data_IF_752570305614
#
_entry.id   IF_752570305614
#
_cell.length_a   1.000
_cell.length_b   1.000
_cell.length_c   1.000
_cell.angle_alpha   90.00
_cell.angle_beta   90.00
_cell.angle_gamma   90.00
#
_symmetry.space_group_name_H-M   'P 1'
#
loop_
_entity.id
_entity.type
_entity.pdbx_description
1 polymer ?
#
# COMPACT_ATOMS: atom_id res chain seq x y z
N UNK A 1 77.65 9.56 4.33
CA UNK A 1 76.14 9.78 3.96
C UNK A 1 75.08 10.07 4.80
N UNK A 2 74.39 11.17 5.35
CA UNK A 2 73.68 11.73 6.86
C UNK A 2 72.81 10.65 6.60
N UNK A 3 72.64 10.28 8.19
CA UNK A 3 71.13 9.28 8.26
C UNK A 3 70.35 10.29 8.82
N UNK A 4 70.60 11.73 9.36
CA UNK A 4 70.00 12.64 9.86
C UNK A 4 68.98 12.88 8.60
N UNK A 5 69.86 13.01 7.09
CA UNK A 5 68.78 13.60 6.03
C UNK A 5 68.08 12.78 5.16
N UNK A 6 68.29 11.35 5.60
CA UNK A 6 67.45 10.47 5.58
C UNK A 6 66.18 9.80 5.95
N UNK A 7 66.34 10.57 7.36
CA UNK A 7 65.22 10.26 8.27
C UNK A 7 64.20 11.75 7.63
N UNK A 8 64.50 12.80 7.67
CA UNK A 8 63.75 14.22 7.33
C UNK A 8 63.17 13.78 5.77
N UNK A 9 63.53 12.84 4.96
CA UNK A 9 63.21 12.50 3.61
C UNK A 9 62.29 11.67 3.92
N UNK A 10 62.19 10.71 4.76
CA UNK A 10 60.97 9.64 5.07
C UNK A 10 60.00 10.27 5.85
N UNK A 11 60.17 11.14 6.93
CA UNK A 11 59.11 11.67 7.51
C UNK A 11 58.03 12.65 6.09
N UNK A 12 59.03 13.23 5.44
CA UNK A 12 58.75 14.18 4.76
C UNK A 12 57.47 13.55 3.90
N UNK A 13 58.18 12.58 3.45
CA UNK A 13 57.14 11.52 2.06
C UNK A 13 56.05 10.95 2.57
N UNK A 14 56.25 10.88 3.85
CA UNK A 14 54.78 10.13 4.90
C UNK A 14 54.09 10.94 5.11
N UNK A 15 54.21 12.43 5.44
CA UNK A 15 53.18 13.14 5.45
C UNK A 15 52.82 14.32 4.47
N UNK A 16 53.30 13.87 3.04
CA UNK A 16 52.92 14.34 1.91
C UNK A 16 52.08 13.27 1.78
N UNK A 17 52.84 11.74 1.66
CA UNK A 17 51.54 10.89 1.50
C UNK A 17 49.85 11.00 2.20
N UNK A 18 50.12 11.32 3.09
CA UNK A 18 48.77 11.82 4.25
C UNK A 18 47.90 12.98 3.90
N UNK A 19 48.96 13.93 3.04
CA UNK A 19 48.15 15.23 2.36
C UNK A 19 47.78 14.85 0.91
N UNK A 20 47.68 14.00 0.46
CA UNK A 20 47.36 13.89 -0.91
C UNK A 20 46.41 12.97 -0.72
N UNK A 21 46.38 12.01 0.51
CA UNK A 21 45.45 11.03 0.56
C UNK A 21 44.38 11.88 0.88
N UNK A 22 44.29 12.69 2.02
CA UNK A 22 43.50 14.06 2.46
C UNK A 22 42.73 14.40 1.62
N UNK A 23 43.63 15.33 0.05
CA UNK A 23 43.21 15.63 -0.27
C UNK A 23 42.37 15.29 -1.49
N UNK A 24 42.73 13.69 -2.18
CA UNK A 24 41.61 12.79 -2.51
C UNK A 24 40.45 12.36 -1.54
N UNK A 25 40.17 12.49 -0.43
CA UNK A 25 38.71 12.05 0.30
C UNK A 25 38.28 13.23 0.40
N UNK A 26 39.00 14.92 0.34
CA UNK A 26 37.96 15.96 0.40
C UNK A 26 37.47 16.24 -0.93
N UNK A 27 38.28 15.81 -1.85
CA UNK A 27 37.85 16.05 -3.42
C UNK A 27 36.54 15.12 -3.69
N UNK A 28 36.29 13.51 -3.24
CA UNK A 28 35.45 13.25 -3.80
C UNK A 28 33.74 13.51 -2.77
N UNK A 29 34.46 13.85 -1.79
CA UNK A 29 33.33 14.75 -0.99
C UNK A 29 33.10 15.72 -1.64
N UNK A 30 33.88 16.65 -2.15
CA UNK A 30 33.26 18.18 -2.84
C UNK A 30 32.29 17.41 -4.17
N UNK A 31 32.92 16.61 -4.64
CA UNK A 31 32.11 15.84 -6.03
C UNK A 31 30.98 15.23 -5.76
N UNK A 32 30.73 14.85 -4.96
CA UNK A 32 29.43 14.02 -4.17
C UNK A 32 28.36 14.67 -3.99
N UNK A 33 28.74 15.73 -3.13
CA UNK A 33 27.41 16.68 -2.80
C UNK A 33 26.59 17.62 -3.92
N UNK A 34 27.24 17.93 -5.15
CA UNK A 34 26.17 18.59 -6.39
C UNK A 34 25.82 17.37 -6.76
N UNK A 35 26.57 16.20 -6.61
CA UNK A 35 25.38 14.84 -7.55
C UNK A 35 24.73 14.70 -6.42
N UNK A 36 24.47 14.50 -5.91
CA UNK A 36 23.54 13.89 -4.58
C UNK A 36 22.53 15.20 -4.77
N UNK A 37 22.56 16.87 -4.78
CA UNK A 37 21.66 18.20 -4.77
C UNK A 37 20.78 17.72 -6.14
N UNK A 38 21.47 17.19 -7.44
CA UNK A 38 21.08 16.94 -8.41
C UNK A 38 20.12 15.86 -8.38
N UNK A 39 20.47 14.88 -7.67
CA UNK A 39 19.79 13.58 -8.16
C UNK A 39 18.74 13.73 -7.04
N UNK A 40 18.98 14.59 -5.89
CA UNK A 40 17.58 15.06 -5.50
C UNK A 40 16.61 15.93 -6.26
N UNK A 41 17.26 16.86 -6.69
CA UNK A 41 16.26 17.70 -7.68
C UNK A 41 15.60 17.13 -9.06
N UNK A 42 16.00 16.19 -9.35
CA UNK A 42 15.84 15.24 -10.34
C UNK A 42 14.95 14.39 -9.70
N UNK A 43 14.96 14.00 -8.12
CA UNK A 43 14.04 13.14 -7.78
C UNK A 43 12.63 13.32 -7.42
N UNK A 44 13.22 15.07 -7.30
CA UNK A 44 11.50 15.76 -6.69
C UNK A 44 11.01 16.00 -8.05
N UNK A 45 11.73 16.74 -9.27
CA UNK A 45 11.03 16.61 -10.15
C UNK A 45 9.99 15.34 -10.57
N UNK A 46 10.52 13.80 -10.76
CA UNK A 46 10.25 12.81 -10.61
C UNK A 46 8.96 12.67 -10.11
N UNK A 47 9.15 12.88 -8.46
CA UNK A 47 7.97 12.67 -7.75
C UNK A 47 7.16 13.74 -7.89
N UNK A 48 7.31 14.84 -8.22
CA UNK A 48 6.06 16.02 -8.59
C UNK A 48 5.33 15.65 -10.31
N UNK A 49 6.38 15.17 -10.42
CA UNK A 49 5.59 14.88 -12.02
C UNK A 49 4.56 13.93 -11.81
N UNK A 50 4.94 12.95 -11.30
CA UNK A 50 3.39 12.11 -10.83
C UNK A 50 2.23 12.34 -10.45
N UNK A 51 2.46 13.92 -9.64
CA UNK A 51 1.11 14.45 -9.10
C UNK A 51 0.78 15.86 -10.40
N UNK A 52 1.32 15.78 -11.41
CA UNK A 52 1.00 17.08 -12.01
C UNK A 52 0.49 16.29 -13.97
N UNK A 53 -0.32 15.57 -13.89
CA UNK A 53 -1.33 15.12 -15.33
C UNK A 53 -2.57 14.37 -14.54
N UNK A 54 -3.39 15.22 -14.19
CA UNK A 54 -4.98 15.41 -13.88
C UNK A 54 -5.22 16.71 -14.58
N UNK A 55 -5.47 17.60 -15.45
CA UNK A 55 -6.57 18.27 -15.86
C UNK A 55 -6.22 18.63 -17.51
N UNK A 56 -6.94 18.10 -17.91
CA UNK A 56 -7.51 18.89 -19.58
C UNK A 56 -8.97 18.20 -20.07
N UNK A 57 -9.56 18.94 -19.67
CA UNK A 57 -11.25 18.91 -20.12
C UNK A 57 -11.34 18.99 -21.56
N UNK A 58 -11.54 18.55 -22.49
CA UNK A 58 -12.10 19.23 -23.52
C UNK A 58 -13.22 18.30 -23.97
N UNK A 59 -14.23 19.37 -24.01
CA UNK A 59 -15.47 19.57 -25.37
C UNK A 59 -15.27 19.96 -26.29
N UNK A 60 -15.15 19.56 -27.74
CA UNK A 60 -16.97 19.53 -28.33
C UNK A 60 -16.75 18.34 -29.38
N UNK A 61 -17.90 18.73 -29.85
CA UNK A 61 -18.67 17.89 -30.81
C UNK A 61 -18.25 18.21 -31.77
N UNK A 62 -18.15 17.17 -33.14
CA UNK A 62 -18.47 17.65 -34.40
C UNK A 62 -18.55 16.05 -35.29
N UNK A 63 -19.62 15.24 -35.98
CA UNK A 63 -20.38 14.71 -36.56
C UNK A 63 -19.22 14.19 -37.56
N UNK A 64 -19.50 12.69 -37.54
CA UNK A 64 -19.19 12.04 -39.11
C UNK A 64 -18.86 12.04 -40.51
N UNK A 65 -18.72 11.32 -41.34
CA UNK A 65 -18.89 9.77 -41.68
C UNK A 65 -17.88 9.31 -42.37
N UNK A 66 -18.18 7.45 -42.42
CA UNK A 66 -17.70 6.70 -43.91
C UNK A 66 -16.61 6.80 -44.45
N UNK A 67 -16.41 5.59 -45.22
CA UNK A 67 -15.88 3.94 -45.62
C UNK A 67 -15.15 3.12 -44.91
N UNK A 68 -15.55 1.77 -44.98
CA UNK A 68 -14.77 0.73 -44.81
C UNK A 68 -15.38 -0.57 -45.70
N UNK A 69 -14.93 -0.98 -47.10
CA UNK A 69 -15.11 -1.53 -47.99
C UNK A 69 -15.46 -2.85 -47.56
N UNK A 70 -17.07 -3.24 -48.31
CA UNK A 70 -17.39 -4.83 -47.95
C UNK A 70 -16.30 -5.80 -48.57
N UNK A 71 -16.24 -7.16 -48.47
CA UNK A 71 -16.51 -8.18 -48.78
C UNK A 71 -16.64 -9.41 -47.75
N UNK A 72 -17.91 -10.47 -48.55
CA UNK A 72 -18.57 -11.08 -47.75
C UNK A 72 -18.22 -12.42 -46.98
N UNK A 73 -18.48 -13.00 -45.81
CA UNK A 73 -18.80 -13.96 -45.66
C UNK A 73 -19.79 -14.41 -44.99
N UNK A 74 -20.62 -14.92 -45.81
CA UNK A 74 -22.25 -15.18 -45.38
C UNK A 74 -22.03 -16.52 -44.47
N UNK A 75 -22.98 -16.83 -43.47
CA UNK A 75 -24.01 -18.08 -43.45
C UNK A 75 -24.97 -17.39 -42.24
N UNK A 76 -26.15 -17.30 -42.51
CA UNK A 76 -27.11 -18.16 -42.19
C UNK A 76 -27.40 -19.68 -41.57
N UNK A 77 -27.86 -19.57 -40.56
CA UNK A 77 -29.30 -19.00 -39.45
C UNK A 77 -28.85 -20.07 -38.34
N UNK A 78 -29.65 -19.13 -37.32
CA UNK A 78 -30.86 -20.11 -36.18
C UNK A 78 -30.85 -18.99 -34.91
N UNK A 79 -31.97 -18.42 -34.94
CA UNK A 79 -32.01 -17.89 -33.83
C UNK A 79 -33.48 -18.40 -32.33
N UNK A 80 -32.53 -18.21 -31.43
CA UNK A 80 -33.70 -18.09 -30.68
C UNK A 80 -33.78 -16.81 -29.18
N UNK A 81 -34.69 -15.97 -28.92
CA UNK A 81 -34.89 -15.21 -28.38
C UNK A 81 -34.26 -14.85 -27.05
N UNK A 82 -32.65 -14.12 -27.19
CA UNK A 82 -32.13 -13.15 -25.88
C UNK A 82 -33.43 -12.82 -25.25
N UNK A 83 -33.45 -12.87 -23.83
CA UNK A 83 -34.30 -12.52 -23.00
C UNK A 83 -33.20 -11.05 -21.88
N UNK A 84 -33.69 -10.23 -21.87
CA UNK A 84 -33.00 -8.89 -21.54
C UNK A 84 -32.06 -9.11 -20.71
N UNK A 85 -30.84 -9.18 -21.18
CA UNK A 85 -29.56 -8.81 -20.56
C UNK A 85 -29.39 -7.56 -19.42
N UNK A 86 -29.30 -7.40 -18.53
CA UNK A 86 -28.75 -6.75 -17.35
C UNK A 86 -27.96 -5.72 -17.59
N UNK A 87 -28.13 -4.14 -17.51
CA UNK A 87 -27.77 -3.32 -17.68
C UNK A 87 -25.82 -3.18 -17.16
N UNK A 88 -25.25 -3.85 -17.97
CA UNK A 88 -23.64 -3.61 -17.59
C UNK A 88 -22.85 -2.27 -17.17
N UNK A 89 -22.43 -2.01 -15.91
CA UNK A 89 -21.94 -0.95 -15.21
C UNK A 89 -20.70 -0.65 -16.30
N UNK A 90 -20.32 0.65 -16.15
CA UNK A 90 -19.25 1.35 -16.88
C UNK A 90 -17.81 0.07 -16.27
N UNK A 91 -16.72 0.29 -17.27
CA UNK A 91 -15.59 -0.34 -16.98
C UNK A 91 -14.79 0.48 -15.83
N UNK A 92 -14.78 -0.69 -14.38
CA UNK A 92 -14.37 -0.03 -13.42
C UNK A 92 -12.77 -0.85 -13.63
N UNK A 93 -11.57 0.13 -13.51
CA UNK A 93 -10.65 -0.28 -13.60
C UNK A 93 -10.45 -1.53 -12.23
N UNK A 94 -9.69 -2.97 -13.13
CA UNK A 94 -9.07 -4.08 -11.54
C UNK A 94 -8.34 -4.33 -11.39
N UNK A 95 -7.30 -4.68 -10.65
CA UNK A 95 -5.75 -5.58 -10.48
C UNK A 95 -6.35 -6.79 -10.33
N UNK A 96 -5.58 -7.63 -10.90
CA UNK A 96 -5.43 -9.35 -10.77
C UNK A 96 -4.06 -9.73 -10.28
N UNK A 97 -3.91 -10.10 -8.95
CA UNK A 97 -3.02 -10.94 -8.97
C UNK A 97 -2.73 -12.45 -9.17
N UNK A 98 -1.66 -12.99 -10.23
CA UNK A 98 -1.89 -14.54 -10.35
C UNK A 98 -1.86 -15.33 -9.09
N UNK A 99 -2.16 -16.18 -9.27
CA UNK A 99 -1.39 -17.52 -7.98
C UNK A 99 -0.12 -18.17 -8.02
N UNK A 100 0.42 -18.20 -9.00
CA UNK A 100 1.69 -17.77 -8.87
C UNK A 100 3.02 -16.38 -8.59
N UNK A 101 2.17 -15.53 -8.16
CA UNK A 101 2.90 -14.29 -7.37
C UNK A 101 2.86 -14.21 -6.30
N UNK A 102 4.04 -14.18 -5.17
CA UNK A 102 4.66 -14.10 -4.15
C UNK A 102 4.98 -12.25 -3.86
N UNK A 103 4.24 -11.61 -3.16
CA UNK A 103 4.46 -10.43 -3.28
C UNK A 103 4.89 -10.19 -1.98
N UNK A 104 5.90 -9.00 -1.56
CA UNK A 104 6.03 -8.77 0.14
C UNK A 104 6.31 -7.02 -0.34
N UNK A 105 5.28 -6.40 0.48
CA UNK A 105 6.03 -5.17 1.11
C UNK A 105 4.14 -4.32 1.45
N UNK A 106 4.02 -2.90 0.60
CA UNK A 106 3.06 -1.63 0.77
C UNK A 106 1.98 -2.10 -0.51
N UNK A 107 0.99 -2.01 -0.61
CA UNK A 107 0.32 -1.85 -2.06
C UNK A 107 -0.83 -0.97 -1.69
N UNK A 108 -0.63 -0.06 -2.39
CA UNK A 108 -1.51 1.28 -2.54
C UNK A 108 -2.48 1.49 -3.52
N UNK A 109 -3.47 1.23 -3.81
CA UNK A 109 -4.41 1.14 -4.89
C UNK A 109 -5.77 1.57 -4.61
N UNK A 110 -6.75 2.45 -5.56
CA UNK A 110 -7.94 3.03 -5.11
C UNK A 110 -9.21 2.29 -6.17
N UNK A 111 -8.06 1.20 -6.72
CA UNK A 111 -9.28 0.48 -7.76
C UNK A 111 -9.33 -0.80 -7.27
N UNK A 112 -10.47 -1.72 -7.63
CA UNK A 112 -11.03 -2.99 -7.38
C UNK A 112 -9.50 -4.20 -7.40
N UNK A 113 -9.26 -5.06 -6.06
CA UNK A 113 -7.89 -5.64 -6.40
C UNK A 113 -8.79 -7.45 -6.33
N UNK A 114 -8.20 -8.01 -6.76
CA UNK A 114 -8.57 -9.61 -6.77
C UNK A 114 -6.84 -10.34 -6.29
N UNK A 115 -7.04 -11.44 -5.45
CA UNK A 115 -5.81 -11.95 -5.04
C UNK A 115 -5.75 -13.33 -5.32
N UNK A 116 -5.04 -13.89 -6.46
CA UNK A 116 -5.22 -15.63 -6.23
C UNK A 116 -3.71 -16.64 -5.78
N UNK A 117 -3.08 -15.23 -5.30
CA UNK A 117 -1.61 -15.54 -4.81
C UNK A 117 -1.16 -15.25 -3.80
N UNK A 118 -0.30 -15.54 -3.36
CA UNK A 118 0.72 -15.04 -2.57
C UNK A 118 0.82 -13.67 -1.61
N UNK A 119 0.50 -13.01 -0.82
CA UNK A 119 0.79 -11.52 0.08
C UNK A 119 1.54 -11.25 0.80
N UNK A 120 2.24 -10.77 1.31
CA UNK A 120 2.79 -10.37 2.67
C UNK A 120 3.16 -9.01 2.72
N UNK A 121 2.13 -8.33 3.32
CA UNK A 121 2.63 -6.80 4.00
C UNK A 121 1.30 -5.94 3.80
N UNK A 122 0.73 -4.89 3.84
CA UNK A 122 -0.31 -4.28 4.05
C UNK A 122 -0.82 -3.74 3.17
N UNK A 123 -2.44 -4.06 2.67
CA UNK A 123 -2.75 -3.25 1.55
C UNK A 123 -3.49 -2.40 1.73
N UNK A 124 -4.01 -1.23 1.38
CA UNK A 124 -4.53 -0.35 0.93
C UNK A 124 -5.27 0.38 0.00
N UNK A 125 -6.70 0.12 0.09
CA UNK A 125 -7.82 0.71 -1.00
C UNK A 125 -8.91 1.49 -0.69
N UNK A 126 -8.78 2.71 -0.88
CA UNK A 126 -9.93 3.88 -0.48
C UNK A 126 -10.94 3.66 -0.63
N UNK A 127 -11.56 3.27 -2.45
CA UNK A 127 -12.35 3.19 -2.39
C UNK A 127 -12.88 1.53 -3.51
N UNK A 128 -11.97 0.74 -3.24
CA UNK A 128 -12.10 -0.41 -4.26
C UNK A 128 -12.33 -1.43 -2.93
N UNK A 129 -12.92 -2.90 -4.03
CA UNK A 129 -13.11 -3.97 -3.38
C UNK A 129 -11.92 -4.91 -3.06
N UNK A 130 -11.66 -5.02 -2.54
CA UNK A 130 -10.57 -6.25 -2.39
C UNK A 130 -10.90 -7.54 -2.07
N UNK A 131 -11.03 -8.33 -2.97
CA UNK A 131 -11.19 -9.69 -3.31
C UNK A 131 -10.56 -10.64 -3.30
N UNK A 132 -9.83 -11.35 -2.00
CA UNK A 132 -9.08 -12.58 -1.62
C UNK A 132 -9.97 -14.19 -2.31
N UNK A 133 -9.37 -14.43 -2.98
CA UNK A 133 -9.50 -15.93 -3.65
C UNK A 133 -9.18 -17.08 -3.37
N UNK A 134 -10.10 -18.35 -3.05
CA UNK A 134 -9.51 -19.47 -2.97
C UNK A 134 -8.45 -19.67 -2.45
N UNK A 135 -7.42 -19.91 -4.01
CA UNK A 135 -6.13 -19.98 -3.67
C UNK A 135 -5.09 -18.84 -2.95
N UNK A 136 -5.59 -17.79 -2.79
CA UNK A 136 -5.09 -16.05 -2.58
C UNK A 136 -4.54 -16.96 -0.74
N UNK A 137 -3.24 -16.33 -0.60
CA UNK A 137 -3.20 -16.44 0.95
C UNK A 137 -2.49 -14.84 1.53
N UNK A 138 -3.01 -14.27 2.10
CA UNK A 138 -3.23 -12.98 2.75
C UNK A 138 -2.12 -13.01 3.86
N UNK A 139 -0.99 -12.21 4.14
CA UNK A 139 0.04 -12.44 5.30
C UNK A 139 0.11 -10.56 5.65
N UNK A 140 -0.97 -10.19 6.67
CA UNK A 140 -0.25 -8.47 7.00
C UNK A 140 -2.08 -7.69 7.43
N UNK A 141 -1.79 -6.53 6.81
CA UNK A 141 -2.88 -5.65 7.23
C UNK A 141 -3.71 -5.40 6.01
N UNK A 142 -4.96 -5.34 6.26
CA UNK A 142 -5.65 -5.11 5.27
C UNK A 142 -6.92 -4.14 5.36
N UNK A 143 -6.79 -2.68 4.49
CA UNK A 143 -7.99 -1.61 5.08
C UNK A 143 -8.42 -1.24 3.38
N UNK A 144 -9.64 -1.71 3.69
CA UNK A 144 -10.28 -1.00 2.48
C UNK A 144 -11.49 -1.04 2.86
N UNK A 145 -12.77 -0.18 1.76
CA UNK A 145 -14.08 -0.19 1.92
C UNK A 145 -14.83 -1.67 2.03
N UNK A 146 -14.50 -2.24 1.29
CA UNK A 146 -15.28 -3.68 1.41
C UNK A 146 -14.32 -4.96 1.41
N UNK A 147 -13.87 -6.02 1.86
CA UNK A 147 -13.32 -6.92 1.95
C UNK A 147 -14.07 -8.05 1.82
N UNK A 148 -13.83 -8.93 0.51
CA UNK A 148 -14.20 -10.52 0.50
C UNK A 148 -13.28 -11.33 0.16
N UNK A 149 -13.65 -12.52 0.98
CA UNK A 149 -12.70 -13.83 1.48
C UNK A 149 -12.98 -14.34 1.23
N UNK A 150 -12.81 -14.95 0.22
CA UNK A 150 -13.12 -17.04 -0.47
C UNK A 150 -11.38 -17.56 -0.26
N UNK A 151 -10.65 -17.01 0.18
CA UNK A 151 -9.13 -17.65 0.84
C UNK A 151 -8.96 -17.62 2.05
N UNK A 152 -7.50 -17.69 2.00
CA UNK A 152 -6.66 -17.68 3.71
C UNK A 152 -6.49 -16.15 3.75
N UNK A 153 -6.96 -15.35 5.41
CA UNK A 153 -6.08 -14.44 5.69
C UNK A 153 -5.49 -14.72 7.00
N UNK A 154 -4.68 -13.94 7.24
CA UNK A 154 -3.60 -13.91 8.46
C UNK A 154 -3.32 -12.79 9.34
N UNK A 155 -4.10 -11.59 9.77
CA UNK A 155 -3.87 -10.83 10.69
C UNK A 155 -4.74 -9.85 10.64
N UNK A 156 -4.64 -8.40 10.84
CA UNK A 156 -5.73 -7.07 11.02
C UNK A 156 -6.83 -6.84 9.51
N UNK A 157 -7.59 -7.18 9.50
CA UNK A 157 -8.39 -6.19 8.46
C UNK A 157 -9.16 -5.20 9.27
N UNK A 158 -9.56 -4.18 8.38
CA UNK A 158 -10.24 -3.00 8.37
C UNK A 158 -10.92 -2.55 7.62
N UNK A 159 -12.75 -2.98 7.43
CA UNK A 159 -13.14 -2.33 6.27
C UNK A 159 -14.99 -2.33 7.14
N UNK A 160 -15.39 -1.33 6.16
CA UNK A 160 -16.80 -1.08 6.58
C UNK A 160 -17.68 -1.99 5.85
N UNK A 161 -17.44 -2.50 4.96
CA UNK A 161 -18.30 -4.38 4.78
C UNK A 161 -17.17 -5.42 4.81
N UNK A 162 -17.40 -6.27 5.54
CA UNK A 162 -16.65 -7.86 5.72
C UNK A 162 -17.15 -8.76 5.38
N UNK A 163 -17.28 -9.79 4.04
CA UNK A 163 -17.56 -10.94 3.38
C UNK A 163 -16.83 -11.86 3.64
N UNK A 164 -17.01 -12.64 4.46
CA UNK A 164 -16.38 -14.27 4.69
C UNK A 164 -17.22 -15.40 3.97
N UNK A 165 -17.04 -15.81 2.72
CA UNK A 165 -17.57 -16.73 1.60
C UNK A 165 -17.49 -17.97 2.00
N UNK A 166 -17.83 -18.85 1.55
CA UNK A 166 -18.36 -20.31 1.81
C UNK A 166 -16.40 -20.98 1.82
N UNK A 167 -15.58 -20.53 1.29
CA UNK A 167 -13.77 -21.07 1.38
C UNK A 167 -13.43 -20.06 2.33
N UNK A 168 -13.53 -18.94 2.77
CA UNK A 168 -12.93 -17.51 3.81
C UNK A 168 -12.53 -18.75 4.91
N UNK A 169 -11.03 -17.99 5.15
CA UNK A 169 -10.67 -18.48 6.26
C UNK A 169 -9.77 -16.99 6.86
N UNK A 170 -10.58 -16.06 8.27
CA UNK A 170 -9.62 -15.58 8.66
C UNK A 170 -9.61 -15.54 10.06
N UNK A 171 -8.24 -15.40 10.47
CA UNK A 171 -7.07 -15.63 11.32
C UNK A 171 -6.62 -14.72 12.06
N UNK A 172 -6.83 -13.95 13.06
CA UNK A 172 -6.34 -12.49 13.41
C UNK A 172 -7.93 -11.79 13.72
N UNK A 173 -7.30 -10.28 13.90
CA UNK A 173 -8.60 -9.79 14.47
C UNK A 173 -9.41 -8.73 12.86
N UNK A 174 -10.34 -8.61 13.28
CA UNK A 174 -11.72 -7.51 12.36
C UNK A 174 -11.86 -6.22 13.00
N UNK A 175 -12.02 -5.39 12.12
CA UNK A 175 -12.62 -3.94 12.93
C UNK A 175 -13.54 -3.51 11.32
N UNK A 176 -14.80 -4.15 11.46
CA UNK A 176 -15.40 -4.51 10.59
C UNK A 176 -17.16 -3.28 10.99
N UNK A 177 -17.89 -2.77 10.43
CA UNK A 177 -19.03 -2.01 10.68
C UNK A 177 -19.97 -3.81 10.24
N UNK A 178 -20.17 -3.67 9.49
CA UNK A 178 -20.90 -5.49 8.92
C UNK A 178 -20.23 -6.31 8.40
N UNK A 179 -20.18 -7.33 9.24
CA UNK A 179 -19.41 -8.57 9.28
C UNK A 179 -20.48 -9.50 8.62
N UNK A 180 -20.41 -10.12 7.44
CA UNK A 180 -21.35 -11.18 7.06
C UNK A 180 -20.39 -12.83 6.94
N UNK A 181 -21.25 -13.67 7.49
CA UNK A 181 -20.28 -14.96 7.12
C UNK A 181 -21.41 -15.66 6.32
N UNK A 182 -20.81 -16.23 5.36
CA UNK A 182 -21.69 -17.36 4.51
C UNK A 182 -21.61 -18.66 4.88
N UNK A 183 -22.08 -19.35 4.80
CA UNK A 183 -22.07 -21.11 5.15
C UNK A 183 -20.91 -21.57 4.39
N UNK A 184 -19.65 -22.35 5.54
CA UNK A 184 -18.34 -22.73 5.03
C UNK A 184 -17.52 -21.77 5.61
N UNK A 185 -17.79 -20.34 6.11
CA UNK A 185 -17.01 -19.18 6.30
C UNK A 185 -16.51 -19.26 7.86
N UNK A 186 -14.74 -19.57 8.13
CA UNK A 186 -13.95 -19.71 9.19
C UNK A 186 -13.50 -18.37 10.09
N UNK A 187 -14.31 -17.59 10.69
CA UNK A 187 -13.65 -16.90 11.59
C UNK A 187 -12.59 -17.40 12.92
N UNK A 188 -11.60 -17.01 13.25
CA UNK A 188 -11.33 -16.90 14.14
C UNK A 188 -9.93 -15.89 14.93
N UNK A 189 -10.58 -15.36 15.63
CA UNK A 189 -10.00 -14.41 16.39
C UNK A 189 -11.02 -13.29 17.19
N UNK A 190 -10.76 -12.15 17.16
CA UNK A 190 -11.03 -10.85 18.12
C UNK A 190 -11.54 -9.88 16.87
N UNK A 191 -13.48 -9.46 17.01
CA UNK A 191 -14.17 -8.97 15.88
C UNK A 191 -13.98 -7.61 16.75
N UNK A 192 -14.09 -6.47 16.72
CA UNK A 192 -14.18 -5.46 17.09
C UNK A 192 -15.19 -4.67 15.45
N UNK A 193 -16.02 -3.63 16.67
CA UNK A 193 -17.23 -3.15 15.60
C UNK A 193 -16.90 -1.40 15.61
N UNK A 194 -15.99 -0.59 14.41
CA UNK A 194 -16.13 0.56 14.45
C UNK A 194 -16.92 1.23 13.57
N UNK A 195 -17.40 2.22 14.06
CA UNK A 195 -18.39 3.41 13.41
C UNK A 195 -18.31 4.52 12.98
N UNK A 196 -16.57 3.89 12.63
CA UNK A 196 -15.84 5.66 11.99
C UNK A 196 -15.40 5.36 10.23
N UNK A 197 -15.65 6.22 9.42
CA UNK A 197 -15.57 5.97 8.20
C UNK A 197 -14.08 5.63 7.79
N UNK A 198 -13.57 4.89 7.21
CA UNK A 198 -12.09 4.61 6.60
C UNK A 198 -11.97 5.15 5.92
N UNK A 199 -11.56 6.54 6.52
CA UNK A 199 -10.80 7.56 5.31
C UNK A 199 -9.26 7.20 5.48
N UNK A 200 -8.69 7.81 4.49
CA UNK A 200 -7.27 7.95 4.37
C UNK A 200 -6.61 8.97 5.05
N UNK A 201 -7.18 9.56 6.10
CA UNK A 201 -6.12 10.28 7.34
C UNK A 201 -6.13 9.96 8.22
N UNK A 202 -6.63 8.19 9.03
CA UNK A 202 -6.60 8.24 10.19
C UNK A 202 -5.31 7.11 10.11
N UNK A 203 -4.58 6.75 9.76
CA UNK A 203 -3.07 6.23 10.02
C UNK A 203 -2.08 6.49 10.98
N UNK A 204 -2.07 7.73 11.69
CA UNK A 204 -1.37 8.67 12.80
C UNK A 204 -1.19 8.69 14.62
N UNK A 205 -3.06 8.13 14.42
CA UNK A 205 -3.25 8.63 16.15
C UNK A 205 -3.40 7.86 16.97
N UNK A 206 -3.15 6.61 16.59
CA UNK A 206 -3.24 5.23 18.09
C UNK A 206 -1.91 5.58 18.85
N UNK A 207 -0.60 5.79 18.72
CA UNK A 207 0.08 5.98 19.52
C UNK A 207 0.26 6.45 20.78
N UNK A 208 -1.10 7.61 20.82
CA UNK A 208 -0.72 8.46 21.82
C UNK A 208 -2.37 8.81 22.76
N UNK A 209 -2.83 7.93 23.03
CA UNK A 209 -4.35 7.99 24.20
C UNK A 209 -3.92 6.48 24.95
N UNK A 210 -3.00 5.87 25.75
CA UNK A 210 -2.87 5.24 26.81
C UNK A 210 -2.04 5.84 27.59
N UNK A 211 -1.84 7.49 28.35
CA UNK A 211 -0.96 7.63 29.29
C UNK A 211 -1.40 8.58 29.99
N UNK A 212 -2.97 9.02 30.10
CA UNK A 212 -2.83 10.04 31.22
C UNK A 212 -3.80 9.67 32.11
N UNK A 213 -4.86 8.61 32.15
CA UNK A 213 -6.12 8.85 32.93
C UNK A 213 -5.56 7.86 34.30
N UNK A 214 -4.57 7.68 34.83
CA UNK A 214 -4.25 6.95 36.38
C UNK A 214 -3.28 7.82 37.04
N UNK A 215 -3.86 9.22 37.06
CA UNK A 215 -3.00 10.17 38.46
C UNK A 215 -3.93 10.99 38.94
N UNK A 216 -5.36 10.34 38.94
CA UNK A 216 -6.04 11.19 39.76
C UNK A 216 -7.25 10.03 40.23
N UNK A 217 -6.67 9.31 41.58
CA UNK A 217 -7.09 8.99 42.91
C UNK A 217 -6.30 9.37 43.81
N UNK A 218 -7.47 10.00 44.27
CA UNK A 218 -7.17 10.77 45.37
C UNK A 218 -6.99 10.28 46.54
N UNK A 219 -5.99 10.54 47.59
CA UNK A 219 -5.80 10.11 49.22
C UNK A 219 -6.92 10.25 49.50
N UNK A 220 -7.71 9.40 50.21
CA UNK A 220 -8.47 9.35 51.19
C UNK A 220 -7.74 9.68 52.63
N UNK A 221 -8.10 10.93 53.21
CA UNK A 221 -7.58 11.14 54.88
C UNK A 221 -8.65 10.27 55.75
N UNK A 222 -8.16 9.73 56.17
CA UNK A 222 -9.06 8.87 57.23
C UNK A 222 -8.43 8.92 58.67
N UNK A 223 -8.75 9.56 59.21
CA UNK A 223 -8.42 9.53 60.93
C UNK A 223 -9.17 8.22 61.55
N UNK A 224 -7.83 7.69 62.33
CA UNK A 224 -8.90 6.66 63.37
C UNK A 224 -8.73 7.42 64.36
N UNK A 225 -10.23 6.91 64.91
CA UNK A 225 -10.48 7.53 66.51
C UNK A 225 -10.14 6.21 67.73
N UNK A 226 -8.91 6.17 68.26
CA UNK A 226 -9.08 5.35 69.39
C UNK A 226 -9.40 6.10 71.06
N UNK A 227 -10.29 5.81 71.74
CA UNK A 227 -10.17 5.56 72.75
C UNK A 227 -9.39 6.63 73.47
#
# INVERSE_FOLDING_TARGET
MDFKNLFFSILGCGWAYLLIYTLMDVYWSIVSLPFLIIFFIIFYILSTRNKRMFTKKNKDNLVEPVKTDEIAYKKEVIEPKEEKLPQTPAPRKSTSISSSCKISGDFILDDDIQVFGHIKGSIRSNNGVVTIQKEGVVEGEIYAQTISINGKMKGLCVSEDLDILENGQLDGICQTKNLTIKKGGVFTGTSERTDKKISSHDVKNELTQKKSDVINLGVPSSSLPTR
#
